data_IF_637406037283
#
_entry.id   IF_637406037283
#
_cell.length_a   1.000
_cell.length_b   1.000
_cell.length_c   1.000
_cell.angle_alpha   90.00
_cell.angle_beta   90.00
_cell.angle_gamma   90.00
#
_symmetry.space_group_name_H-M   'P 1'
#
loop_
_entity.id
_entity.type
_entity.pdbx_description
1 polymer ?
#
# COMPACT_ATOMS: atom_id res chain seq x y z
N UNK A 1 18.66 70.71 23.68
CA UNK A 1 17.41 70.86 24.78
C UNK A 1 16.16 70.01 23.61
N UNK A 2 15.55 69.34 24.57
CA UNK A 2 14.64 67.55 24.21
C UNK A 2 13.23 68.37 23.14
N UNK A 3 13.31 67.76 22.27
CA UNK A 3 12.56 66.93 22.60
C UNK A 3 12.26 65.03 22.03
N UNK A 4 11.81 64.68 22.88
CA UNK A 4 11.78 63.13 22.53
C UNK A 4 9.89 62.51 23.06
N UNK A 5 9.58 61.69 22.11
CA UNK A 5 8.54 60.70 22.45
C UNK A 5 7.72 60.53 20.89
N UNK A 6 6.65 59.40 21.01
CA UNK A 6 7.29 57.85 21.05
C UNK A 6 7.25 57.14 19.93
N UNK A 7 7.36 55.92 19.40
CA UNK A 7 6.43 54.34 19.22
C UNK A 7 6.38 54.16 18.11
N UNK A 8 7.19 53.16 17.31
CA UNK A 8 5.90 52.18 16.79
C UNK A 8 7.03 50.55 16.64
N UNK A 9 6.40 49.95 17.76
CA UNK A 9 6.94 48.48 17.96
C UNK A 9 6.72 47.92 16.32
N UNK A 10 8.10 47.28 15.95
CA UNK A 10 8.14 46.77 14.57
C UNK A 10 7.86 45.36 15.23
N UNK A 11 6.49 44.93 15.10
CA UNK A 11 6.66 43.47 15.97
C UNK A 11 7.06 42.13 14.49
N UNK A 12 7.99 41.87 14.57
CA UNK A 12 8.80 40.81 13.55
C UNK A 12 7.56 39.84 14.43
N UNK A 13 6.68 39.44 12.81
CA UNK A 13 6.26 38.05 13.28
C UNK A 13 6.75 37.36 12.14
N UNK A 14 7.68 36.63 13.57
CA UNK A 14 8.39 35.03 13.22
C UNK A 14 7.52 34.41 12.12
N UNK A 15 6.96 33.44 11.09
CA UNK A 15 6.28 32.60 10.34
C UNK A 15 6.92 31.52 11.00
N UNK A 16 6.22 30.77 12.61
CA UNK A 16 6.08 29.72 13.27
C UNK A 16 5.73 28.73 11.91
N UNK A 17 6.66 28.18 11.17
CA UNK A 17 6.64 27.00 10.35
C UNK A 17 6.64 26.37 11.52
N UNK A 18 5.96 25.42 11.62
CA UNK A 18 5.87 24.08 12.48
C UNK A 18 7.23 22.98 11.85
N UNK A 19 8.47 22.79 11.92
CA UNK A 19 8.92 22.31 11.59
C UNK A 19 8.76 21.02 11.85
N UNK A 20 8.30 20.01 10.99
CA UNK A 20 8.09 18.95 10.79
C UNK A 20 9.23 18.32 10.52
N UNK A 21 10.00 17.37 11.64
CA UNK A 21 11.30 16.60 11.90
C UNK A 21 11.61 16.28 10.39
N UNK A 22 12.55 16.87 9.77
CA UNK A 22 12.72 17.03 8.83
C UNK A 22 13.99 15.67 8.28
N UNK A 23 13.71 14.56 8.88
CA UNK A 23 13.75 13.35 8.72
C UNK A 23 13.29 12.47 6.91
N UNK A 24 14.57 12.46 6.26
CA UNK A 24 13.74 12.09 4.96
C UNK A 24 12.79 10.10 5.32
N UNK A 25 12.06 10.65 4.18
CA UNK A 25 10.94 9.47 4.50
C UNK A 25 11.68 8.14 4.68
N UNK A 26 12.96 7.20 4.45
CA UNK A 26 13.44 6.20 4.03
C UNK A 26 13.92 6.46 5.56
N UNK A 27 14.28 7.41 6.72
CA UNK A 27 14.45 7.24 8.15
C UNK A 27 13.46 7.44 8.72
N UNK A 28 12.36 8.02 8.64
CA UNK A 28 11.18 8.03 9.40
C UNK A 28 11.00 6.23 9.15
N UNK A 29 10.06 5.81 7.88
CA UNK A 29 10.13 4.70 7.82
C UNK A 29 10.88 3.45 8.74
N UNK A 30 12.03 3.51 8.78
CA UNK A 30 13.09 2.85 9.82
C UNK A 30 12.91 3.20 10.92
N UNK A 31 12.65 3.94 11.42
CA UNK A 31 12.20 4.72 12.29
C UNK A 31 10.90 3.68 13.25
N UNK A 32 9.90 4.30 12.43
CA UNK A 32 8.80 3.32 12.29
C UNK A 32 8.44 1.46 12.66
N UNK A 33 9.48 1.03 11.61
CA UNK A 33 9.70 -0.31 11.61
C UNK A 33 10.36 -0.75 12.62
N UNK A 34 11.28 0.03 13.26
CA UNK A 34 12.15 -0.53 14.54
C UNK A 34 11.40 -0.29 15.69
N UNK A 35 9.93 0.74 16.16
CA UNK A 35 9.16 0.77 16.99
C UNK A 35 7.83 -0.01 17.09
N UNK A 36 7.95 -0.68 15.85
CA UNK A 36 7.09 -1.62 15.24
C UNK A 36 7.77 -2.93 16.18
N UNK A 37 8.78 -3.06 15.73
CA UNK A 37 9.41 -4.47 16.49
C UNK A 37 9.58 -4.26 17.85
N UNK A 38 9.81 -3.36 18.51
CA UNK A 38 9.77 -2.53 19.79
C UNK A 38 8.44 -3.01 20.77
N UNK A 39 7.64 -2.31 19.95
CA UNK A 39 6.15 -2.51 20.82
C UNK A 39 5.99 -4.26 20.57
N UNK A 40 6.28 -5.10 19.34
CA UNK A 40 5.55 -6.23 19.85
C UNK A 40 6.35 -7.31 20.44
N UNK A 41 7.80 -7.07 20.62
CA UNK A 41 8.46 -7.78 21.60
C UNK A 41 8.31 -7.23 23.14
N UNK A 42 7.67 -6.55 23.32
CA UNK A 42 7.17 -6.04 24.66
C UNK A 42 5.42 -5.87 24.65
N UNK A 43 5.14 -6.60 23.44
CA UNK A 43 3.64 -6.77 23.84
C UNK A 43 2.63 -5.52 24.27
N UNK A 44 2.88 -4.64 23.62
CA UNK A 44 2.39 -3.82 23.51
C UNK A 44 1.52 -3.13 22.33
N UNK A 45 0.25 -3.88 22.46
CA UNK A 45 -0.65 -3.68 21.15
C UNK A 45 -0.51 -2.62 20.66
N UNK A 46 -1.25 -0.88 21.67
CA UNK A 46 -1.69 -0.30 21.07
C UNK A 46 -0.12 0.82 20.22
N UNK A 47 1.07 0.45 20.92
CA UNK A 47 1.98 1.08 20.20
C UNK A 47 2.52 0.26 19.11
N UNK A 48 2.14 -0.61 19.01
CA UNK A 48 1.98 -1.91 17.87
C UNK A 48 1.46 -1.21 16.40
N UNK A 49 -0.28 -1.27 16.61
CA UNK A 49 -1.36 -0.44 15.92
C UNK A 49 -0.34 1.04 15.37
N UNK A 50 -0.14 1.75 16.87
CA UNK A 50 -0.01 2.85 16.07
C UNK A 50 1.39 3.51 14.94
N UNK A 51 2.21 1.91 15.42
CA UNK A 51 3.97 1.93 14.31
C UNK A 51 3.56 1.69 13.59
N UNK A 52 2.22 0.14 13.25
CA UNK A 52 1.87 0.11 11.81
C UNK A 52 0.68 1.26 11.29
N UNK A 53 0.09 1.91 11.70
CA UNK A 53 -0.73 3.35 10.98
C UNK A 53 0.63 3.87 10.55
N UNK A 54 1.20 4.25 11.37
CA UNK A 54 2.46 5.07 11.32
C UNK A 54 3.47 4.63 9.61
N UNK A 55 3.55 3.34 9.57
CA UNK A 55 4.66 3.11 8.53
C UNK A 55 3.00 3.00 7.18
N UNK A 56 1.76 2.92 7.58
CA UNK A 56 0.89 2.90 6.41
C UNK A 56 0.95 4.31 5.94
N UNK A 57 0.81 5.42 6.55
CA UNK A 57 0.56 7.18 6.30
C UNK A 57 2.18 7.25 5.61
N UNK A 58 3.10 6.63 5.96
CA UNK A 58 4.35 6.75 5.41
C UNK A 58 4.22 6.63 3.56
N UNK A 59 4.11 5.49 3.27
CA UNK A 59 3.71 4.59 2.51
C UNK A 59 2.32 5.38 1.11
N UNK A 60 1.72 5.91 1.81
CA UNK A 60 0.52 6.27 1.10
C UNK A 60 0.82 8.12 1.37
N UNK A 61 1.32 8.34 1.97
CA UNK A 61 1.71 10.01 1.74
C UNK A 61 2.86 9.80 0.68
N UNK A 62 3.55 9.20 0.94
CA UNK A 62 4.92 9.10 -0.59
C UNK A 62 4.13 8.39 -1.22
N UNK A 63 3.41 7.66 -1.65
CA UNK A 63 2.33 7.22 -3.41
C UNK A 63 1.44 9.13 -3.40
N UNK A 64 0.96 9.48 -2.82
CA UNK A 64 0.18 10.99 -3.01
C UNK A 64 0.95 11.79 -3.77
N UNK A 65 2.77 11.91 -3.03
CA UNK A 65 3.26 13.18 -3.39
C UNK A 65 3.28 13.38 -4.94
N UNK A 66 2.90 12.38 -5.97
CA UNK A 66 3.26 12.45 -7.48
C UNK A 66 1.58 13.11 -7.75
N UNK A 67 0.69 13.43 -7.49
CA UNK A 67 -0.44 13.76 -7.84
C UNK A 67 -0.50 15.82 -8.12
N UNK A 68 0.13 16.08 -7.71
CA UNK A 68 -0.30 17.65 -7.33
C UNK A 68 1.25 18.39 -8.41
N UNK A 69 1.82 18.15 -9.53
CA UNK A 69 2.91 18.54 -9.72
C UNK A 69 2.62 18.15 -11.74
N UNK A 70 1.94 18.44 -12.09
CA UNK A 70 2.00 18.63 -13.62
C UNK A 70 2.17 19.91 -14.50
N UNK A 71 2.96 20.60 -14.38
CA UNK A 71 3.18 21.38 -15.91
C UNK A 71 4.83 21.22 -16.57
N UNK A 72 4.32 20.47 -16.52
CA UNK A 72 6.38 19.61 -17.47
C UNK A 72 7.12 19.20 -17.08
N UNK A 73 6.96 17.46 -17.16
CA UNK A 73 7.59 16.65 -16.75
C UNK A 73 9.02 16.07 -17.39
N UNK A 74 10.01 16.54 -16.34
CA UNK A 74 11.30 16.29 -16.69
C UNK A 74 11.68 14.64 -16.24
N UNK A 75 11.96 13.51 -17.27
CA UNK A 75 12.14 12.40 -16.98
C UNK A 75 13.15 12.04 -15.99
N UNK A 76 14.12 13.33 -15.34
CA UNK A 76 15.05 13.12 -14.33
C UNK A 76 14.47 12.40 -12.85
N UNK A 77 12.96 13.65 -13.04
CA UNK A 77 12.16 13.71 -11.63
C UNK A 77 11.21 12.30 -11.32
N UNK A 78 10.66 11.66 -12.52
CA UNK A 78 9.99 9.97 -12.64
C UNK A 78 10.76 9.39 -11.89
N UNK A 79 12.46 9.30 -12.49
CA UNK A 79 13.11 8.14 -12.22
C UNK A 79 13.35 8.45 -10.20
N UNK A 80 13.43 9.79 -10.70
CA UNK A 80 14.28 9.94 -8.84
C UNK A 80 13.13 9.59 -7.69
N UNK A 81 11.58 9.53 -8.44
CA UNK A 81 10.58 8.86 -7.54
C UNK A 81 10.38 7.74 -7.55
N UNK A 82 10.34 7.02 -8.46
CA UNK A 82 10.62 5.81 -8.59
C UNK A 82 11.35 5.03 -7.97
N UNK A 83 13.22 5.56 -8.06
CA UNK A 83 13.84 5.33 -6.68
C UNK A 83 13.40 5.34 -5.32
N UNK A 84 12.79 6.64 -4.80
CA UNK A 84 12.36 6.57 -3.45
C UNK A 84 11.40 5.84 -3.04
N UNK A 85 10.26 5.34 -3.91
CA UNK A 85 9.52 4.81 -3.94
C UNK A 85 9.94 3.07 -3.38
N UNK A 86 10.81 2.38 -4.41
CA UNK A 86 11.14 1.56 -4.40
C UNK A 86 12.37 1.14 -3.24
N UNK A 87 12.56 2.34 -2.58
CA UNK A 87 13.89 2.03 -1.40
C UNK A 87 12.41 1.52 -0.30
N UNK A 88 11.72 2.69 -0.05
CA UNK A 88 10.53 2.73 0.88
C UNK A 88 10.26 1.14 0.62
N UNK A 89 9.70 0.30 -0.40
CA UNK A 89 9.19 -0.80 -0.50
C UNK A 89 10.04 -1.98 -0.36
N UNK A 90 11.27 -1.55 -0.05
CA UNK A 90 12.82 -2.74 -0.30
C UNK A 90 12.79 -2.50 1.16
N UNK A 91 12.39 -1.60 1.99
CA UNK A 91 12.79 -1.87 3.59
C UNK A 91 11.77 -1.92 4.16
N UNK A 92 10.28 -1.90 3.88
CA UNK A 92 9.66 -2.80 3.87
C UNK A 92 9.63 -4.30 3.89
N UNK A 93 9.95 -4.94 2.82
CA UNK A 93 10.37 -5.81 2.44
C UNK A 93 11.52 -6.92 3.07
N UNK A 94 12.76 -5.76 3.30
CA UNK A 94 14.03 -6.70 4.05
C UNK A 94 13.73 -6.69 6.07
N UNK A 95 12.32 -5.67 6.17
CA UNK A 95 11.96 -6.24 7.43
C UNK A 95 11.14 -7.66 7.70
N UNK A 96 9.92 -7.48 6.75
CA UNK A 96 9.10 -8.91 6.86
C UNK A 96 10.25 -10.11 6.68
N UNK A 97 11.35 -9.95 5.70
CA UNK A 97 12.24 -11.12 5.33
C UNK A 97 13.24 -11.72 6.40
N UNK A 98 13.50 -10.36 7.58
CA UNK A 98 14.23 -10.78 8.43
C UNK A 98 14.05 -12.10 9.00
N UNK A 99 15.33 -12.71 9.03
CA UNK A 99 15.10 -13.98 10.35
C UNK A 99 15.07 -13.88 11.61
N UNK A 100 14.70 -13.13 12.07
CA UNK A 100 14.72 -13.17 13.10
C UNK A 100 13.50 -14.10 13.90
N UNK A 101 14.48 -15.49 14.39
CA UNK A 101 13.60 -16.51 15.57
C UNK A 101 11.50 -16.22 15.27
N UNK A 102 11.23 -16.46 14.52
CA UNK A 102 10.22 -17.28 14.12
C UNK A 102 8.90 -16.07 15.09
N UNK A 103 8.78 -15.22 14.09
CA UNK A 103 7.36 -14.49 13.91
C UNK A 103 6.66 -13.67 15.31
N UNK A 104 7.44 -12.38 15.29
CA UNK A 104 6.42 -11.71 15.73
C UNK A 104 5.05 -11.13 15.05
N UNK A 105 4.43 -12.33 14.91
CA UNK A 105 3.13 -12.36 14.48
C UNK A 105 2.24 -11.16 14.38
N UNK A 106 2.37 -11.04 15.96
CA UNK A 106 1.60 -9.86 15.66
C UNK A 106 2.48 -8.31 14.94
N UNK A 107 3.47 -8.40 14.64
CA UNK A 107 4.31 -7.58 13.50
C UNK A 107 3.35 -7.59 12.04
N UNK A 108 3.25 -9.29 11.77
CA UNK A 108 3.16 -9.61 10.49
C UNK A 108 1.48 -9.20 10.42
N UNK A 109 0.73 -9.93 11.42
CA UNK A 109 -0.45 -9.37 11.49
C UNK A 109 -0.95 -7.67 11.26
N UNK A 110 -0.13 -6.90 12.20
CA UNK A 110 -0.28 -5.68 12.00
C UNK A 110 -0.11 -5.30 11.04
N UNK A 111 0.75 -5.51 10.49
CA UNK A 111 1.45 -5.00 8.85
C UNK A 111 0.32 -5.49 7.80
N UNK A 112 -0.23 -6.94 7.80
CA UNK A 112 -1.04 -6.96 6.95
C UNK A 112 -2.03 -6.75 7.02
N UNK A 113 -2.92 -5.73 7.83
CA UNK A 113 -4.40 -5.33 7.83
C UNK A 113 -4.41 -3.56 7.31
N UNK A 114 -3.20 -2.96 7.10
CA UNK A 114 -2.72 -1.76 6.80
C UNK A 114 -1.76 -1.27 5.59
N UNK A 115 -0.79 -2.35 4.72
CA UNK A 115 -0.39 -2.10 3.99
C UNK A 115 -0.86 -2.97 2.63
N UNK A 116 -1.06 -3.43 2.37
CA UNK A 116 -1.76 -3.97 1.39
C UNK A 116 -1.85 -2.95 0.00
N UNK A 117 -3.28 -1.85 0.56
CA UNK A 117 -3.15 -0.86 -0.58
C UNK A 117 -2.22 0.00 -0.37
N UNK A 118 -1.37 0.69 0.55
CA UNK A 118 -0.67 1.62 -0.26
C UNK A 118 0.62 0.96 -0.73
N UNK A 119 1.21 -0.76 -0.45
CA UNK A 119 1.80 -1.53 -0.87
C UNK A 119 1.45 -1.38 -2.46
N UNK A 120 0.46 -1.68 -2.63
CA UNK A 120 -0.28 -1.59 -4.35
C UNK A 120 0.21 -0.46 -4.91
N UNK A 121 -0.69 0.83 -4.30
CA UNK A 121 -0.11 2.27 -4.71
C UNK A 121 1.12 2.77 -5.37
N UNK A 122 1.59 2.44 -3.87
CA UNK A 122 3.33 2.31 -4.51
C UNK A 122 4.39 1.44 -5.19
N UNK A 123 3.63 0.57 -5.51
CA UNK A 123 3.78 -0.26 -6.18
C UNK A 123 3.50 -0.06 -7.79
N UNK A 124 2.35 0.20 -8.03
CA UNK A 124 1.60 0.71 -9.31
C UNK A 124 2.46 2.38 -9.94
N UNK A 125 4.02 2.54 -9.34
CA UNK A 125 4.79 3.19 -10.15
C UNK A 125 5.97 2.54 -10.79
N UNK A 126 6.04 3.06 -12.14
CA UNK A 126 6.62 2.17 -13.47
C UNK A 126 8.45 1.81 -12.45
N UNK A 127 8.70 0.68 -13.00
CA UNK A 127 9.92 0.53 -12.87
C UNK A 127 9.85 -1.04 -12.09
N UNK A 128 11.22 -1.19 -11.20
CA UNK A 128 11.18 -1.80 -10.38
C UNK A 128 10.37 -1.89 -9.14
N UNK A 129 9.48 -0.93 -8.59
CA UNK A 129 8.53 -0.67 -7.82
C UNK A 129 7.15 -2.33 -7.44
N UNK A 130 7.04 -2.59 -8.61
CA UNK A 130 5.98 -3.38 -9.21
C UNK A 130 6.44 -4.82 -8.72
N UNK A 131 7.72 -4.92 -8.84
CA UNK A 131 8.49 -6.21 -8.84
C UNK A 131 8.40 -6.70 -6.80
N UNK A 132 8.76 -5.75 -6.13
CA UNK A 132 8.86 -5.48 -4.98
C UNK A 132 7.75 -5.28 -4.46
N UNK A 133 6.63 -4.53 -5.15
CA UNK A 133 5.47 -4.73 -4.06
C UNK A 133 4.67 -6.08 -4.30
N UNK A 134 4.75 -7.05 -5.27
CA UNK A 134 4.01 -8.09 -5.51
C UNK A 134 4.76 -8.87 -4.66
N UNK A 135 6.18 -8.87 -4.64
CA UNK A 135 7.04 -9.95 -3.40
C UNK A 135 6.26 -9.60 -2.31
N UNK A 136 5.93 -8.36 -1.66
CA UNK A 136 5.69 -7.89 -0.11
C UNK A 136 4.35 -8.94 -0.18
N UNK A 137 3.20 -8.44 -1.29
CA UNK A 137 2.27 -8.84 -1.09
C UNK A 137 2.24 -10.73 -1.58
N UNK A 138 2.76 -11.00 -1.72
CA UNK A 138 3.14 -12.84 -2.02
C UNK A 138 3.35 -13.43 -0.42
N UNK A 139 4.19 -12.51 0.13
CA UNK A 139 4.94 -12.34 1.50
C UNK A 139 3.57 -12.73 2.73
N UNK A 140 2.51 -11.84 2.93
CA UNK A 140 1.47 -11.68 3.13
C UNK A 140 0.60 -13.14 3.01
N UNK A 141 0.13 -12.99 1.14
CA UNK A 141 -0.46 -14.09 1.62
C UNK A 141 0.06 -15.50 1.81
N UNK A 142 1.55 -15.70 1.51
CA UNK A 142 1.79 -16.76 2.01
C UNK A 142 1.92 -16.80 3.51
N UNK A 143 2.17 -16.10 4.44
CA UNK A 143 2.34 -15.98 5.66
C UNK A 143 1.14 -15.81 6.92
N UNK A 144 -0.05 -15.09 6.24
CA UNK A 144 -0.98 -14.85 6.81
C UNK A 144 -2.34 -15.84 6.73
N UNK A 145 -3.06 -15.56 7.47
CA UNK A 145 -4.52 -16.99 7.23
C UNK A 145 -5.18 -16.36 5.95
N UNK A 146 -5.19 -17.74 5.05
CA UNK A 146 -5.94 -17.05 3.79
C UNK A 146 -7.16 -16.55 3.82
N UNK A 147 -7.99 -16.67 4.67
CA UNK A 147 -9.37 -16.37 4.45
C UNK A 147 -9.38 -14.78 5.34
N UNK A 148 -8.72 -14.46 6.18
CA UNK A 148 -8.30 -13.01 6.94
C UNK A 148 -7.57 -12.09 5.77
N UNK A 149 -6.52 -13.15 4.84
CA UNK A 149 -6.07 -11.90 4.04
C UNK A 149 -6.75 -12.20 2.59
N UNK A 150 -8.10 -12.74 2.38
CA UNK A 150 -8.97 -12.06 1.39
C UNK A 150 -9.66 -11.16 1.87
N UNK A 151 -10.41 -11.14 3.13
CA UNK A 151 -10.49 -9.73 3.56
C UNK A 151 -10.40 -8.60 3.27
N UNK A 152 -9.14 -8.78 3.96
CA UNK A 152 -8.18 -7.66 4.20
C UNK A 152 -8.13 -7.29 2.54
N UNK A 153 -7.55 -7.96 1.51
CA UNK A 153 -7.35 -7.40 0.04
C UNK A 153 -8.55 -6.96 -0.66
N UNK A 154 -9.61 -7.87 0.09
CA UNK A 154 -11.28 -6.98 -0.18
C UNK A 154 -12.01 -5.58 0.16
N UNK A 155 -10.65 -5.19 1.24
CA UNK A 155 -10.74 -4.18 2.21
C UNK A 155 -10.23 -3.05 0.81
N UNK A 156 -8.85 -3.68 0.87
CA UNK A 156 -8.12 -2.79 0.39
C UNK A 156 -8.79 -2.63 -1.30
N UNK A 157 -9.12 -3.37 -2.07
CA UNK A 157 -9.79 -3.41 -2.92
C UNK A 157 -11.00 -2.38 -3.67
N UNK A 158 -11.94 -2.26 -2.00
CA UNK A 158 -12.99 -1.44 -1.90
C UNK A 158 -12.99 -0.07 -1.61
N UNK A 159 -11.90 0.12 -1.39
CA UNK A 159 -11.69 1.28 -0.37
C UNK A 159 -11.32 2.28 -1.59
N UNK A 160 -11.99 3.52 -1.83
CA UNK A 160 -11.51 4.47 -2.81
C UNK A 160 -10.04 5.04 -3.14
N UNK A 161 -10.04 4.62 -4.38
CA UNK A 161 -8.49 4.67 -4.99
C UNK A 161 -8.86 6.11 -6.08
N UNK A 162 -8.14 7.32 -6.48
CA UNK A 162 -7.89 8.47 -6.93
C UNK A 162 -7.35 7.71 -8.49
N UNK A 163 -8.21 7.31 -9.48
CA UNK A 163 -7.18 7.22 -10.63
C UNK A 163 -6.90 8.78 -11.56
N UNK A 164 -5.61 8.69 -11.98
CA UNK A 164 -6.06 8.00 -12.95
C UNK A 164 -4.44 6.34 -12.58
N UNK A 165 -3.27 6.42 -11.63
CA UNK A 165 -2.90 5.29 -11.26
C UNK A 165 -3.64 4.13 -10.73
N UNK A 166 -4.76 4.54 -11.09
CA UNK A 166 -5.52 3.61 -9.99
C UNK A 166 -5.13 1.49 -10.56
N UNK A 167 -5.33 1.91 -12.54
CA UNK A 167 -5.18 0.53 -12.44
C UNK A 167 -4.25 -0.37 -12.24
N UNK A 168 -2.69 -0.20 -11.91
CA UNK A 168 -2.00 -0.56 -11.55
C UNK A 168 -1.84 -1.42 -10.35
N UNK A 169 -2.75 -0.55 -9.10
CA UNK A 169 -2.45 -1.16 -7.76
C UNK A 169 -3.22 -2.07 -7.95
N UNK A 170 -4.63 -1.61 -8.96
CA UNK A 170 -5.72 -2.90 -9.18
C UNK A 170 -5.55 -4.43 -9.46
N UNK A 171 -4.08 -4.41 -10.39
CA UNK A 171 -3.57 -5.27 -10.77
C UNK A 171 -2.76 -6.42 -9.89
N UNK A 172 -1.74 -5.62 -8.47
CA UNK A 172 -0.85 -5.84 -8.16
C UNK A 172 -2.02 -6.58 -6.98
N UNK A 173 -3.27 -5.91 -6.30
CA UNK A 173 -4.31 -6.54 -5.12
C UNK A 173 -4.68 -7.58 -6.25
N UNK A 174 -5.38 -7.69 -7.06
CA UNK A 174 -6.23 -9.18 -7.42
C UNK A 174 -5.15 -9.64 -8.32
N UNK A 175 -3.89 -9.77 -8.10
CA UNK A 175 -3.19 -10.93 -8.51
C UNK A 175 -2.68 -11.37 -6.95
N UNK A 176 -2.77 -11.20 -6.08
CA UNK A 176 -2.76 -11.30 -4.96
C UNK A 176 -3.97 -12.03 -4.33
N UNK A 177 -4.93 -11.48 -4.58
CA UNK A 177 -6.05 -12.35 -4.16
C UNK A 177 -6.43 -13.85 -5.39
N UNK A 178 -6.05 -13.57 -6.49
CA UNK A 178 -6.28 -15.25 -6.82
C UNK A 178 -5.43 -15.87 -6.30
N UNK A 179 -3.83 -15.75 -5.95
CA UNK A 179 -3.11 -16.68 -5.27
C UNK A 179 -3.87 -16.92 -3.37
N UNK A 180 -4.62 -16.11 -3.02
CA UNK A 180 -5.26 -16.29 -1.79
C UNK A 180 -6.21 -17.54 -2.14
N UNK A 181 -7.12 -17.07 -2.94
CA UNK A 181 -8.06 -18.55 -3.56
C UNK A 181 -7.28 -19.72 -3.54
N UNK A 182 -6.25 -20.07 -3.94
CA UNK A 182 -5.41 -21.56 -4.15
C UNK A 182 -5.10 -21.86 -3.10
N UNK A 183 -5.16 -21.09 -1.82
CA UNK A 183 -4.93 -21.83 -0.54
C UNK A 183 -5.99 -21.93 0.19
N UNK A 184 -6.99 -21.13 -0.03
CA UNK A 184 -8.25 -21.94 0.83
C UNK A 184 -8.55 -23.39 0.57
N UNK A 185 -8.76 -23.90 1.62
CA UNK A 185 -9.03 -25.28 1.62
C UNK A 185 -10.68 -25.92 2.12
N UNK A 186 -11.19 -24.60 2.74
CA UNK A 186 -12.72 -24.72 3.69
C UNK A 186 -13.70 -23.71 3.33
N UNK A 187 -14.90 -23.78 3.21
CA UNK A 187 -15.94 -22.42 3.01
C UNK A 187 -15.67 -21.92 1.38
N UNK A 188 -15.18 -22.60 0.33
CA UNK A 188 -14.84 -22.08 -0.60
C UNK A 188 -16.34 -20.56 -1.13
N UNK A 189 -17.53 -21.80 -0.78
CA UNK A 189 -18.52 -20.81 -1.47
C UNK A 189 -18.63 -19.31 -0.76
N UNK A 190 -18.34 -19.50 0.47
CA UNK A 190 -18.73 -18.36 1.40
C UNK A 190 -16.97 -17.46 1.07
N UNK A 191 -16.34 -17.85 0.84
CA UNK A 191 -15.05 -16.56 0.55
C UNK A 191 -15.22 -16.41 -1.12
N UNK A 192 -15.77 -17.37 -1.78
CA UNK A 192 -16.14 -16.64 -3.43
C UNK A 192 -17.12 -15.39 -3.19
N UNK A 193 -18.38 -15.63 -2.34
CA UNK A 193 -19.44 -14.37 -2.06
C UNK A 193 -19.11 -13.32 -1.24
N UNK A 194 -17.74 -13.61 -0.75
CA UNK A 194 -17.34 -12.43 0.03
C UNK A 194 -16.62 -11.63 -1.26
N UNK A 195 -15.67 -11.88 -2.19
CA UNK A 195 -14.77 -11.41 -2.63
C UNK A 195 -15.05 -11.28 -4.21
N UNK A 196 -15.71 -11.84 -4.54
CA UNK A 196 -16.85 -11.97 -6.01
C UNK A 196 -17.52 -10.45 -6.37
N UNK A 197 -18.33 -10.00 -5.53
CA UNK A 197 -19.20 -8.82 -5.82
C UNK A 197 -17.90 -7.27 -5.38
N UNK A 198 -17.04 -7.62 -4.87
CA UNK A 198 -15.60 -6.54 -4.67
C UNK A 198 -14.90 -6.76 -5.73
N UNK A 199 -14.24 -7.75 -6.80
CA UNK A 199 -13.83 -7.99 -7.64
C UNK A 199 -14.44 -7.38 -9.26
N UNK A 200 -16.08 -7.90 -9.07
CA UNK A 200 -17.24 -7.08 -10.02
C UNK A 200 -17.16 -5.77 -10.00
N UNK A 201 -17.16 -4.73 -8.62
CA UNK A 201 -17.41 -3.47 -8.29
C UNK A 201 -16.16 -2.61 -9.24
N UNK A 202 -15.28 -3.45 -8.91
CA UNK A 202 -13.84 -2.51 -9.04
C UNK A 202 -13.79 -2.52 -10.58
N UNK A 203 -14.13 -3.87 -11.70
CA UNK A 203 -14.23 -4.05 -12.89
C UNK A 203 -14.99 -3.29 -13.50
N UNK A 204 -16.15 -3.03 -12.65
CA UNK A 204 -17.13 -2.17 -13.76
C UNK A 204 -16.88 -0.62 -13.84
N UNK A 205 -16.25 -0.41 -12.23
CA UNK A 205 -15.75 1.21 -12.10
C UNK A 205 -14.71 1.35 -12.93
N UNK A 206 -13.58 0.56 -13.16
CA UNK A 206 -12.51 0.92 -14.64
C UNK A 206 -12.97 0.93 -15.47
N UNK A 207 -13.77 -0.32 -16.36
CA UNK A 207 -14.40 -0.94 -17.17
C UNK A 207 -14.90 0.91 -18.17
N UNK A 208 -15.89 1.60 -17.33
CA UNK A 208 -16.54 2.50 -17.41
C UNK A 208 -15.63 3.65 -17.98
N UNK A 209 -13.91 3.82 -16.89
CA UNK A 209 -13.29 4.65 -17.31
C UNK A 209 -12.39 4.57 -18.20
N UNK A 210 -12.30 3.89 -18.36
CA UNK A 210 -11.08 2.97 -19.71
C UNK A 210 -11.43 3.65 -21.01
N UNK A 211 -10.53 4.57 -21.23
CA UNK A 211 -10.51 5.23 -22.63
C UNK A 211 -9.05 4.45 -23.20
N UNK A 212 -8.95 4.96 -24.43
CA UNK A 212 -7.98 4.39 -25.21
C UNK A 212 -6.65 4.02 -24.72
N UNK A 213 -6.22 5.04 -24.04
CA UNK A 213 -4.87 5.52 -23.57
C UNK A 213 -4.67 4.68 -21.60
N UNK A 214 -5.48 3.98 -21.52
CA UNK A 214 -4.83 3.07 -20.93
C UNK A 214 -4.48 1.29 -21.70
N UNK A 215 -4.38 1.86 -22.98
CA UNK A 215 -3.72 0.41 -23.64
C UNK A 215 -3.38 -0.97 -22.30
N UNK A 216 -1.82 -1.14 -22.48
CA UNK A 216 -1.44 -2.18 -21.63
C UNK A 216 -2.03 -2.12 -20.14
N UNK A 217 -1.62 -1.34 -19.46
CA UNK A 217 -2.78 -1.14 -18.13
C UNK A 217 -4.24 -1.85 -17.90
N UNK A 218 -5.06 -1.30 -18.65
CA UNK A 218 -6.16 -2.42 -18.94
C UNK A 218 -6.32 -3.88 -19.34
N UNK A 219 -5.29 -3.99 -20.19
CA UNK A 219 -4.70 -5.53 -20.41
C UNK A 219 -4.53 -6.60 -19.46
N UNK A 220 -3.62 -5.56 -18.78
CA UNK A 220 -2.98 -6.12 -17.19
C UNK A 220 -3.86 -6.71 -15.99
N UNK A 221 -4.96 -5.56 -16.02
CA UNK A 221 -6.00 -5.25 -15.27
C UNK A 221 -7.18 -6.59 -15.49
N UNK A 222 -7.56 -6.51 -16.68
CA UNK A 222 -8.48 -7.66 -17.54
C UNK A 222 -7.33 -8.94 -16.74
N UNK A 223 -6.28 -9.27 -17.36
CA UNK A 223 -5.70 -10.58 -17.12
C UNK A 223 -5.78 -11.03 -15.50
N UNK A 224 -5.60 -10.14 -14.48
CA UNK A 224 -5.61 -10.21 -13.44
C UNK A 224 -7.25 -10.48 -12.74
N UNK A 225 -7.86 -10.05 -13.40
CA UNK A 225 -9.05 -10.07 -12.93
C UNK A 225 -9.58 -12.13 -13.29
N UNK A 226 -9.02 -11.98 -14.67
CA UNK A 226 -9.66 -13.54 -15.51
C UNK A 226 -8.98 -14.43 -13.94
N UNK A 227 -7.50 -14.28 -14.11
CA UNK A 227 -6.97 -15.01 -13.18
C UNK A 227 -6.94 -15.06 -11.68
N UNK A 228 -8.07 -14.43 -11.10
CA UNK A 228 -9.13 -14.31 -10.23
C UNK A 228 -10.69 -15.24 -10.41
N UNK A 229 -10.79 -15.16 -11.63
CA UNK A 229 -11.91 -16.12 -11.76
C UNK A 229 -11.20 -17.61 -12.09
N UNK A 230 -10.69 -18.19 -13.08
CA UNK A 230 -9.56 -18.84 -12.81
C UNK A 230 -9.48 -19.36 -11.69
N UNK A 231 -9.09 -18.71 -10.70
CA UNK A 231 -8.52 -19.46 -9.12
C UNK A 231 -9.88 -19.90 -8.87
N UNK A 232 -11.28 -19.46 -8.87
CA UNK A 232 -12.38 -19.53 -8.27
C UNK A 232 -13.19 -21.06 -8.83
N UNK A 233 -12.64 -21.04 -10.55
CA UNK A 233 -13.21 -22.41 -11.06
C UNK A 233 -12.07 -23.81 -11.04
N UNK A 234 -10.93 -22.95 -10.64
CA UNK A 234 -9.99 -24.05 -10.23
C UNK A 234 -10.53 -24.89 -8.60
N UNK A 235 -10.74 -23.73 -7.85
CA UNK A 235 -11.63 -23.88 -6.27
C UNK A 235 -13.00 -25.09 -6.39
N UNK A 236 -13.68 -24.80 -7.48
CA UNK A 236 -14.72 -25.35 -7.61
C UNK A 236 -14.89 -26.44 -8.19
N UNK A 237 -13.90 -27.26 -9.29
CA UNK A 237 -13.41 -27.99 -9.61
C UNK A 237 -13.36 -28.76 -8.53
N UNK A 238 -11.96 -28.73 -7.43
CA UNK A 238 -11.62 -29.63 -6.25
C UNK A 238 -12.22 -30.09 -5.50
N UNK A 239 -13.71 -29.36 -5.19
CA UNK A 239 -15.21 -29.47 -4.22
C UNK A 239 -15.42 -30.56 -5.08
N UNK A 240 -15.67 -31.47 -6.13
CA UNK A 240 -16.48 -31.71 -6.87
C UNK A 240 -15.73 -33.45 -6.81
N UNK A 241 -14.35 -33.34 -6.91
CA UNK A 241 -13.58 -34.18 -6.91
C UNK A 241 -12.83 -34.79 -5.02
#
# INVERSE_FOLDING_TARGET
MNAVEPSAAAIAEDPITPAASAAPYPGRLREALTALSEACESGNFNASETASFTISDILDTAAGVSGELDDGSDDSQDASRSGASEVLLREVLEFLSRPSSISNQMALDALSLVLPKPVAKLGARMGRCRDVAAAILKFFVTNCNPRDMLSILCEALDAPMELPNGLSSFVLLLDALAKVFTLIQRRHIEQVKVALPVVLKVMHATVSECVEEHGSAAVDLFNAAHGVGKAIQEMCISMVC
#
